data_IF_227867514123
#
_entry.id   IF_227867514123
#
_cell.length_a   1.000
_cell.length_b   1.000
_cell.length_c   1.000
_cell.angle_alpha   90.00
_cell.angle_beta   90.00
_cell.angle_gamma   90.00
#
_symmetry.space_group_name_H-M   'P 1'
#
loop_
_entity.id
_entity.type
_entity.pdbx_description
1 polymer ?
#
# COMPACT_ATOMS: atom_id res chain seq x y z
N UNK A 1 15.15 1.17 0.47
CA UNK A 1 15.34 0.42 -0.19
C UNK A 1 13.50 0.34 -0.81
N UNK A 2 13.53 0.59 -2.35
CA UNK A 2 12.36 -0.39 -3.01
C UNK A 2 11.96 -1.01 -3.11
N UNK A 3 10.85 -2.24 -2.63
CA UNK A 3 10.41 -3.66 -3.01
C UNK A 3 10.89 -3.90 -4.35
N UNK A 4 10.27 -4.89 -4.31
CA UNK A 4 10.95 -5.57 -6.24
C UNK A 4 9.41 -5.63 -6.61
N UNK A 5 8.85 -6.04 -5.90
CA UNK A 5 7.13 -6.01 -6.39
C UNK A 5 6.79 -4.80 -6.72
N UNK A 6 7.25 -3.36 -6.47
CA UNK A 6 6.23 -2.42 -6.95
C UNK A 6 7.06 -1.79 -8.09
N UNK A 7 8.31 -2.45 -8.43
CA UNK A 7 8.68 -1.82 -10.39
C UNK A 7 8.44 -2.14 -11.24
N UNK A 8 6.91 -2.55 -11.49
CA UNK A 8 5.99 -2.96 -12.05
C UNK A 8 4.68 -2.21 -11.90
N UNK A 9 4.59 -0.56 -12.22
CA UNK A 9 3.02 -0.20 -12.33
C UNK A 9 3.27 0.44 -13.45
N UNK A 10 2.76 0.02 -14.46
CA UNK A 10 2.48 0.56 -16.42
C UNK A 10 1.55 2.00 -15.57
N UNK A 11 2.10 2.68 -15.71
CA UNK A 11 1.70 4.13 -15.50
C UNK A 11 0.00 3.72 -16.29
N UNK A 12 -1.14 3.42 -16.14
CA UNK A 12 -2.09 3.66 -16.72
C UNK A 12 -2.73 5.41 -16.34
N UNK A 13 -3.05 5.45 -17.81
CA UNK A 13 -4.09 6.98 -17.87
C UNK A 13 -5.64 7.09 -17.27
N UNK A 14 -4.82 6.75 -15.81
CA UNK A 14 -5.94 7.05 -14.84
C UNK A 14 -5.83 7.76 -13.49
N UNK A 15 -6.32 8.18 -13.20
CA UNK A 15 -6.17 9.09 -11.93
C UNK A 15 -5.26 8.54 -10.76
N UNK A 16 -6.08 7.29 -10.88
CA UNK A 16 -6.38 6.47 -9.57
C UNK A 16 -5.12 5.37 -9.22
N UNK A 17 -4.53 4.99 -10.28
CA UNK A 17 -3.14 4.16 -10.23
C UNK A 17 -2.23 4.53 -9.38
N UNK A 18 -1.82 3.46 -8.33
CA UNK A 18 -1.05 3.82 -7.10
C UNK A 18 0.66 4.02 -7.90
N UNK A 19 0.97 4.65 -7.80
CA UNK A 19 2.62 5.18 -8.44
C UNK A 19 3.84 5.09 -7.25
N UNK A 20 4.54 4.90 -7.76
CA UNK A 20 5.67 5.35 -6.55
C UNK A 20 6.25 6.70 -6.93
N UNK A 21 6.52 7.55 -5.87
CA UNK A 21 7.12 8.77 -5.64
C UNK A 21 8.29 8.58 -4.67
N UNK A 22 8.90 9.95 -4.67
CA UNK A 22 9.44 10.36 -3.13
C UNK A 22 8.72 11.60 -2.58
N UNK A 23 8.84 11.11 -1.34
CA UNK A 23 7.97 12.80 -0.36
C UNK A 23 9.05 13.44 -0.97
N UNK A 24 8.44 15.01 -0.61
CA UNK A 24 8.85 16.12 -1.13
C UNK A 24 9.51 16.76 0.09
N UNK A 25 9.07 16.13 1.22
CA UNK A 25 9.81 16.71 2.52
C UNK A 25 10.81 15.62 3.23
N UNK A 26 11.08 14.75 3.33
CA UNK A 26 11.80 13.77 3.59
C UNK A 26 12.78 12.76 2.35
N UNK A 27 12.47 12.83 1.30
CA UNK A 27 12.67 12.27 0.55
C UNK A 27 12.36 10.84 0.21
N UNK A 28 11.76 10.27 1.12
CA UNK A 28 11.39 8.85 1.34
C UNK A 28 10.82 8.71 0.07
N UNK A 29 11.12 7.18 -0.70
CA UNK A 29 10.32 6.55 -0.89
C UNK A 29 8.46 6.59 -0.96
N UNK A 30 7.57 6.61 -1.24
CA UNK A 30 5.95 6.75 -0.99
C UNK A 30 5.41 6.00 -2.35
N UNK A 31 4.19 5.49 -1.74
CA UNK A 31 3.33 4.56 -2.98
C UNK A 31 2.35 6.23 -2.56
N UNK A 32 2.10 6.66 -3.73
CA UNK A 32 0.96 7.97 -4.18
C UNK A 32 -0.23 7.30 -5.18
N UNK A 33 -1.45 7.23 -4.48
CA UNK A 33 -2.74 7.36 -5.16
C UNK A 33 -3.95 7.72 -4.96
N UNK A 34 -4.98 7.62 -5.53
CA UNK A 34 -6.58 8.69 -4.83
C UNK A 34 -7.40 7.46 -4.45
N UNK A 35 -7.32 8.32 -3.15
CA UNK A 35 -8.86 7.54 -2.39
C UNK A 35 -9.94 7.40 -3.05
N UNK A 36 -10.80 6.75 -3.27
CA UNK A 36 -11.42 6.11 -4.47
C UNK A 36 -12.81 6.69 -3.72
N UNK A 37 -13.17 6.61 -2.15
CA UNK A 37 -14.43 6.68 -1.76
C UNK A 37 -14.87 8.04 -0.29
N UNK A 38 -13.45 8.67 -0.07
CA UNK A 38 -13.88 9.07 0.51
C UNK A 38 -12.64 11.07 -0.22
N UNK A 39 -13.57 11.07 -1.51
CA UNK A 39 -13.22 12.54 -2.08
C UNK A 39 -12.45 12.89 -2.95
N UNK A 40 -11.60 11.17 -3.41
CA UNK A 40 -9.96 11.93 -4.37
C UNK A 40 -9.16 12.28 -3.89
N UNK A 41 -8.98 12.49 -2.48
CA UNK A 41 -7.64 13.08 -1.52
C UNK A 41 -6.53 11.92 -2.28
N UNK A 42 -5.29 12.78 -2.48
CA UNK A 42 -4.36 11.85 -2.81
C UNK A 42 -3.67 11.21 -0.97
N UNK A 43 -3.26 9.98 -1.27
CA UNK A 43 -3.50 8.83 -0.61
C UNK A 43 -1.27 9.02 -0.23
N UNK A 44 -0.59 9.33 0.93
CA UNK A 44 0.58 9.33 0.59
C UNK A 44 1.05 8.27 1.68
N UNK A 45 1.66 6.64 0.88
CA UNK A 45 1.71 5.59 1.50
C UNK A 45 3.55 5.30 1.72
N UNK A 46 3.66 4.82 3.17
CA UNK A 46 4.78 3.89 3.15
C UNK A 46 4.75 2.65 2.24
N UNK A 47 6.03 2.59 1.70
CA UNK A 47 5.94 1.53 0.56
C UNK A 47 6.00 -0.13 1.15
N UNK A 48 6.19 -0.20 2.28
CA UNK A 48 6.61 -1.49 3.48
C UNK A 48 5.23 -1.64 4.22
N UNK A 49 4.63 -2.71 3.85
CA UNK A 49 3.63 -3.44 4.18
C UNK A 49 3.60 -3.70 5.53
N UNK A 50 2.65 -3.70 5.84
CA UNK A 50 2.63 -3.59 8.10
C UNK A 50 1.95 -5.04 8.46
N UNK A 51 2.62 -5.16 9.40
CA UNK A 51 1.70 -6.49 10.20
C UNK A 51 0.69 -5.95 10.79
N UNK A 52 -0.60 -6.99 11.52
CA UNK A 52 -1.16 -6.37 12.26
C UNK A 52 -0.92 -5.62 13.51
N UNK A 53 0.03 -5.82 14.40
CA UNK A 53 0.38 -5.14 15.09
C UNK A 53 0.68 -3.98 14.57
N UNK A 54 1.34 -4.09 13.56
CA UNK A 54 1.87 -2.57 13.12
C UNK A 54 0.57 -1.35 12.45
N UNK A 55 -0.31 -2.52 12.06
CA UNK A 55 -2.01 -1.93 11.70
C UNK A 55 -1.98 -1.08 13.13
N UNK A 56 -2.46 -2.08 14.36
CA UNK A 56 -2.77 -1.71 15.46
C UNK A 56 -2.20 -0.18 15.97
N UNK A 57 -0.72 -0.07 15.92
CA UNK A 57 0.46 0.99 16.31
C UNK A 57 -0.33 2.42 15.36
N UNK A 58 -0.30 1.90 13.95
CA UNK A 58 -0.58 3.06 13.23
C UNK A 58 -1.78 3.54 13.46
N UNK A 59 -3.05 3.11 13.79
CA UNK A 59 -4.46 3.60 14.50
C UNK A 59 -4.04 4.18 15.68
N UNK A 60 -3.83 3.73 16.78
CA UNK A 60 -2.97 4.33 17.54
C UNK A 60 -2.32 5.47 17.43
N UNK A 61 -1.33 5.82 16.54
CA UNK A 61 -0.66 6.86 15.93
C UNK A 61 -1.65 8.16 15.34
N UNK A 62 -2.71 7.79 15.35
CA UNK A 62 -4.13 8.44 14.31
C UNK A 62 -3.44 8.59 12.38
N UNK A 63 -3.34 7.77 12.21
CA UNK A 63 -2.60 7.26 11.07
C UNK A 63 -3.61 6.52 10.17
N UNK A 64 -4.00 7.12 8.91
CA UNK A 64 -4.80 6.23 8.52
C UNK A 64 -3.73 4.56 7.35
N UNK A 65 -4.86 3.91 7.19
CA UNK A 65 -4.01 2.64 6.43
C UNK A 65 -4.91 2.55 5.33
N UNK A 66 -4.33 1.43 4.71
CA UNK A 66 -4.96 1.62 3.25
C UNK A 66 -4.36 -0.01 2.61
N UNK A 67 -5.64 -0.75 2.17
CA UNK A 67 -5.18 -1.75 1.57
C UNK A 67 -4.64 -1.13 -0.16
N UNK A 68 -3.25 -2.43 -0.35
CA UNK A 68 -2.79 -2.48 -1.63
C UNK A 68 -3.32 -3.34 -3.18
N UNK A 69 -4.81 -3.01 -3.53
CA UNK A 69 -5.17 -3.89 -3.76
C UNK A 69 -4.51 -4.07 -5.51
N UNK A 70 -4.13 -5.52 -5.57
CA UNK A 70 -3.21 -5.71 -7.01
C UNK A 70 -4.29 -6.18 -7.71
N UNK A 71 -4.75 -5.71 -8.73
CA UNK A 71 -5.93 -6.15 -9.99
C UNK A 71 -5.45 -6.37 -11.32
N UNK A 72 -5.66 -7.64 -12.22
CA UNK A 72 -4.99 -7.49 -13.10
C UNK A 72 -4.21 -6.56 -14.46
N UNK A 73 -4.47 -5.50 -13.91
CA UNK A 73 -3.91 -3.95 -14.50
C UNK A 73 -3.39 -2.94 -13.75
N UNK A 74 -3.44 -3.03 -12.60
CA UNK A 74 -3.31 -1.75 -12.10
C UNK A 74 -3.30 -2.36 -10.28
N UNK A 75 -2.45 -1.21 -9.41
CA UNK A 75 -2.22 -1.12 -8.37
C UNK A 75 -3.35 0.00 -7.90
N UNK A 76 -3.93 -0.25 -6.96
CA UNK A 76 -4.77 0.49 -6.19
C UNK A 76 -4.97 0.94 -4.75
N UNK A 77 -5.27 1.96 -4.13
CA UNK A 77 -5.14 1.66 -2.59
C UNK A 77 -6.45 2.70 -2.11
N UNK A 78 -7.52 1.50 -1.46
CA UNK A 78 -8.19 1.51 -0.85
C UNK A 78 -8.47 1.85 0.86
N UNK A 79 -8.94 2.68 1.51
CA UNK A 79 -9.14 3.12 2.91
C UNK A 79 -9.24 1.99 3.53
N UNK A 80 -8.80 1.41 4.72
CA UNK A 80 -9.10 0.46 5.28
C UNK A 80 -9.91 1.16 6.91
N UNK A 81 -11.32 1.03 6.84
CA UNK A 81 -12.06 1.42 7.31
C UNK A 81 -12.59 0.41 8.42
N UNK A 82 -12.63 1.05 9.99
CA UNK A 82 -12.90 0.32 11.38
C UNK A 82 -13.96 -1.31 10.58
N UNK A 83 -14.74 -1.32 9.69
CA UNK A 83 -15.45 -2.44 9.34
C UNK A 83 -14.82 -3.48 8.28
N UNK A 84 -13.86 -2.91 7.58
CA UNK A 84 -12.70 -3.76 6.99
C UNK A 84 -11.24 -4.29 7.78
N UNK A 85 -11.67 -3.63 8.88
CA UNK A 85 -10.10 -3.95 10.20
C UNK A 85 -10.36 -5.11 10.76
N UNK A 86 -12.30 -5.59 10.97
CA UNK A 86 -12.76 -6.73 11.36
C UNK A 86 -12.90 -7.87 10.73
N UNK A 87 -12.52 -7.66 9.09
CA UNK A 87 -11.93 -8.65 8.15
C UNK A 87 -11.02 -9.23 8.03
N UNK A 88 -10.24 -10.26 7.78
CA UNK A 88 -9.60 -11.22 7.18
C UNK A 88 -8.36 -10.53 6.46
N UNK A 89 -7.31 -10.15 6.29
CA UNK A 89 -6.49 -8.92 5.35
C UNK A 89 -6.71 -10.20 4.14
N UNK A 90 -7.18 -9.54 3.13
CA UNK A 90 -6.98 -10.08 1.47
C UNK A 90 -5.86 -9.29 0.58
N UNK A 91 -5.58 -8.09 1.10
CA UNK A 91 -4.19 -7.30 0.39
C UNK A 91 -3.49 -6.70 1.43
N UNK A 92 -2.03 -6.88 1.21
CA UNK A 92 -0.95 -6.11 1.77
C UNK A 92 -1.45 -4.73 2.55
N UNK A 93 -1.31 -4.29 3.93
CA UNK A 93 -1.53 -3.36 4.19
C UNK A 93 -0.86 -2.45 4.26
N UNK A 94 -0.71 -0.88 4.20
CA UNK A 94 0.14 0.32 3.96
C UNK A 94 -0.06 0.96 4.99
N UNK A 95 0.26 1.96 5.50
CA UNK A 95 -0.01 3.12 6.70
C UNK A 95 0.28 4.27 5.73
N UNK A 96 0.17 5.25 5.94
CA UNK A 96 0.42 6.94 5.61
C UNK A 96 1.52 7.28 6.26
N UNK A 97 2.05 8.09 5.46
CA UNK A 97 3.53 8.32 5.37
C UNK A 97 3.56 9.59 6.57
N UNK A 98 4.44 9.22 7.59
CA UNK A 98 4.66 10.72 8.64
C UNK A 98 6.21 10.82 8.37
N UNK A 99 6.67 12.35 7.97
CA UNK A 99 8.26 12.02 7.75
C UNK A 99 8.90 12.25 9.50
N UNK A 100 9.74 11.26 9.48
CA UNK A 100 10.36 11.20 10.43
C UNK A 100 9.95 10.21 11.18
N UNK A 101 8.87 9.88 11.40
CA UNK A 101 8.05 8.50 12.08
C UNK A 101 8.05 7.13 11.14
N UNK A 102 9.02 6.65 10.88
CA UNK A 102 8.71 5.36 10.02
C UNK A 102 8.02 4.25 11.15
N UNK A 103 7.12 3.26 10.26
CA UNK A 103 6.98 2.01 11.25
C UNK A 103 7.11 0.90 10.47
N UNK A 104 8.88 0.88 10.13
CA UNK A 104 9.88 -0.23 9.69
C UNK A 104 9.68 -0.99 10.53
N UNK A 105 9.79 -1.06 11.88
CA UNK A 105 9.62 -1.69 13.01
C UNK A 105 8.83 -2.95 12.87
N UNK A 106 7.39 -2.63 12.71
CA UNK A 106 6.73 -3.54 12.22
C UNK A 106 6.30 -3.74 10.69
N UNK A 107 6.88 -3.79 10.06
CA UNK A 107 6.75 -4.36 8.26
C UNK A 107 6.92 -5.43 8.20
N UNK A 108 6.27 -5.97 7.64
CA UNK A 108 6.25 -7.28 7.41
C UNK A 108 7.41 -7.33 5.86
N UNK A 109 8.47 -8.59 6.10
CA UNK A 109 8.62 -8.25 4.75
C UNK A 109 8.22 -8.69 3.28
N UNK A 110 8.53 -8.16 2.64
CA UNK A 110 7.79 -8.16 1.41
C UNK A 110 7.76 -9.69 0.92
N UNK A 111 6.27 -10.60 0.70
CA UNK A 111 6.22 -11.73 0.32
C UNK A 111 7.20 -11.81 -1.05
N UNK A 112 7.81 -12.97 -1.02
CA UNK A 112 8.28 -12.98 -2.06
C UNK A 112 7.49 -13.02 -3.50
N UNK A 113 8.04 -12.60 -4.87
CA UNK A 113 6.47 -12.67 -5.85
C UNK A 113 6.17 -13.95 -6.34
N UNK A 114 5.39 -14.20 -5.99
CA UNK A 114 4.87 -16.21 -6.14
C UNK A 114 4.77 -15.69 -7.53
N UNK A 115 5.55 -16.35 -8.89
CA UNK A 115 4.87 -16.63 -10.12
C UNK A 115 3.88 -17.58 -10.22
N UNK A 116 2.48 -17.15 -10.50
CA UNK A 116 1.78 -17.87 -10.28
C UNK A 116 1.85 -18.45 -11.84
N UNK A 117 2.80 -19.39 -12.27
CA UNK A 117 2.57 -20.50 -13.35
C UNK A 117 1.42 -20.16 -14.52
N UNK A 118 1.02 -19.68 -15.18
CA UNK A 118 0.22 -19.37 -15.56
C UNK A 118 0.22 -21.33 -17.06
N UNK A 119 0.10 -21.97 -16.60
CA UNK A 119 -0.07 -22.57 -16.78
C UNK A 119 -1.90 -23.78 -16.97
N UNK A 120 -2.67 -23.22 -17.91
CA UNK A 120 -4.02 -23.98 -17.81
C UNK A 120 -3.74 -24.90 -17.71
N UNK A 121 -4.81 -25.70 -16.69
CA UNK A 121 -5.09 -27.61 -17.19
C UNK A 121 -5.25 -27.86 -18.51
N UNK A 122 -4.73 -28.26 -19.51
CA UNK A 122 -5.08 -29.06 -19.92
C UNK A 122 -5.31 -30.53 -20.05
#
# INVERSE_FOLDING_TARGET
>A
MIPAWLQRTRAGDTSRAATLRLCRKCRAPVIVGLDADRAARTAYCDPTPLTELGEAVAVMQNRRTYDLMSGPSRKELSPREADHIRKPRLYPVLAEHKCGAPLAAFAVPAPARQDIDDEPPF
#
